data_IF_912745876943
#
_entry.id   IF_912745876943
#
_cell.length_a   1.000
_cell.length_b   1.000
_cell.length_c   1.000
_cell.angle_alpha   90.00
_cell.angle_beta   90.00
_cell.angle_gamma   90.00
#
_symmetry.space_group_name_H-M   'P 1'
#
loop_
_entity.id
_entity.type
_entity.pdbx_description
1 polymer ?
#
# COMPACT_ATOMS: atom_id res chain seq x y z
N UNK A 1 28.13 -28.35 16.03
CA UNK A 1 27.25 -28.33 15.28
C UNK A 1 27.34 -28.46 14.03
N UNK A 2 27.10 -29.75 12.99
CA UNK A 2 27.23 -29.34 11.77
C UNK A 2 26.55 -28.48 11.09
N UNK A 3 27.56 -27.93 10.49
CA UNK A 3 27.63 -26.86 9.33
C UNK A 3 27.54 -27.68 7.86
N UNK A 4 26.14 -28.34 7.54
CA UNK A 4 25.95 -28.89 6.25
C UNK A 4 25.74 -27.74 5.42
N UNK A 5 27.23 -27.48 4.70
CA UNK A 5 27.23 -26.67 3.85
C UNK A 5 26.39 -27.27 2.71
N UNK A 6 24.73 -26.71 2.69
CA UNK A 6 24.39 -26.50 1.51
C UNK A 6 24.62 -25.93 0.29
N UNK A 7 25.69 -27.09 -0.53
CA UNK A 7 25.89 -26.85 -1.58
C UNK A 7 24.93 -26.33 -2.36
N UNK A 8 24.42 -25.17 -2.58
CA UNK A 8 23.54 -24.54 -3.84
C UNK A 8 23.91 -25.11 -5.09
N UNK A 9 23.88 -26.11 -5.35
CA UNK A 9 24.04 -26.26 -7.04
C UNK A 9 23.68 -25.41 -7.77
N UNK A 10 24.39 -24.99 -8.60
CA UNK A 10 24.24 -23.60 -9.43
C UNK A 10 23.57 -23.94 -10.56
N UNK A 11 22.06 -24.15 -10.66
CA UNK A 11 20.77 -23.89 -11.44
C UNK A 11 21.49 -23.27 -12.83
N UNK A 12 21.09 -23.63 -13.78
CA UNK A 12 21.39 -23.05 -15.07
C UNK A 12 19.80 -22.07 -14.99
N UNK A 13 19.85 -20.72 -15.11
CA UNK A 13 18.68 -19.76 -14.95
C UNK A 13 17.77 -20.55 -16.34
N UNK A 14 16.67 -20.43 -16.82
CA UNK A 14 15.74 -20.70 -18.07
C UNK A 14 16.05 -19.39 -18.87
N UNK A 15 15.78 -19.22 -19.98
CA UNK A 15 15.93 -18.51 -21.03
C UNK A 15 14.45 -17.26 -20.50
N UNK A 16 15.14 -16.15 -20.62
CA UNK A 16 13.82 -14.64 -20.24
C UNK A 16 12.74 -15.23 -21.59
N UNK A 17 11.77 -15.38 -21.17
CA UNK A 17 10.65 -15.35 -22.36
C UNK A 17 10.06 -13.58 -22.54
N UNK A 18 10.38 -14.18 -24.14
CA UNK A 18 9.92 -12.84 -24.71
C UNK A 18 11.53 -11.71 -25.00
N UNK A 19 11.16 -11.10 -26.35
CA UNK A 19 12.00 -9.88 -26.54
C UNK A 19 12.55 -8.71 -25.42
N UNK A 20 13.37 -8.33 -25.26
CA UNK A 20 13.99 -7.03 -23.94
C UNK A 20 12.86 -5.99 -23.93
N UNK A 21 12.41 -5.55 -25.37
CA UNK A 21 11.55 -4.48 -24.74
C UNK A 21 10.12 -5.03 -24.81
N UNK A 22 9.80 -6.08 -25.18
CA UNK A 22 8.02 -6.75 -24.62
C UNK A 22 8.37 -7.04 -23.47
N UNK A 23 9.48 -7.48 -23.17
CA UNK A 23 9.54 -7.79 -21.55
C UNK A 23 9.33 -6.99 -20.10
N UNK A 24 10.37 -5.74 -20.95
CA UNK A 24 10.17 -4.39 -19.98
C UNK A 24 8.87 -3.74 -20.21
N UNK A 25 8.22 -3.70 -21.35
CA UNK A 25 6.89 -3.04 -21.43
C UNK A 25 5.90 -3.54 -20.43
N UNK A 26 6.03 -5.23 -20.33
CA UNK A 26 4.94 -6.32 -19.53
C UNK A 26 5.34 -6.32 -18.00
N UNK A 27 6.49 -6.14 -17.89
CA UNK A 27 6.98 -6.46 -16.23
C UNK A 27 7.38 -4.97 -15.70
N UNK A 28 7.55 -4.02 -16.38
CA UNK A 28 8.13 -2.92 -16.05
C UNK A 28 6.78 -1.71 -15.79
N UNK A 29 6.82 -1.54 -17.43
CA UNK A 29 5.51 -0.52 -17.83
C UNK A 29 4.48 -0.46 -17.60
N UNK A 30 3.91 -2.03 -17.56
CA UNK A 30 2.74 -2.55 -17.73
C UNK A 30 2.19 -3.28 -16.42
N UNK A 31 3.13 -3.20 -15.21
CA UNK A 31 2.89 -3.72 -14.03
C UNK A 31 1.31 -3.78 -13.53
N UNK A 32 0.56 -4.16 -12.82
CA UNK A 32 -0.62 -4.25 -12.25
C UNK A 32 -1.56 -3.07 -12.20
N UNK A 33 -0.15 -2.31 -10.94
CA UNK A 33 -0.38 -0.96 -10.07
C UNK A 33 -0.59 0.02 -11.89
N UNK A 34 0.38 0.02 -12.39
CA UNK A 34 -0.04 0.76 -13.37
C UNK A 34 -1.04 0.39 -14.46
N UNK A 35 -1.87 -0.98 -14.36
CA UNK A 35 -2.85 -1.24 -14.87
C UNK A 35 -4.01 -1.07 -14.83
N UNK A 36 -3.91 -1.06 -13.04
CA UNK A 36 -5.13 -0.46 -12.39
C UNK A 36 -5.34 0.90 -12.13
N UNK A 37 -4.29 2.09 -12.16
CA UNK A 37 -4.07 3.59 -12.39
C UNK A 37 -4.72 3.60 -13.68
N UNK A 38 -4.39 3.12 -14.92
CA UNK A 38 -4.95 3.41 -16.24
C UNK A 38 -6.02 2.96 -16.19
N UNK A 39 -6.66 1.60 -15.90
CA UNK A 39 -8.15 1.78 -15.77
C UNK A 39 -9.05 2.56 -15.44
N UNK A 40 -8.67 3.00 -13.96
CA UNK A 40 -9.48 4.47 -13.20
C UNK A 40 -8.93 5.63 -14.05
N UNK A 41 -8.28 5.84 -14.52
CA UNK A 41 -8.01 6.91 -15.15
C UNK A 41 -8.77 6.60 -16.93
N UNK A 42 -9.00 5.67 -17.29
CA UNK A 42 -9.63 5.31 -18.72
C UNK A 42 -11.11 6.03 -18.69
N UNK A 43 -11.31 4.94 -17.44
CA UNK A 43 -13.31 5.31 -16.99
C UNK A 43 -13.83 6.36 -16.32
N UNK A 44 -12.21 7.68 -16.12
CA UNK A 44 -12.85 8.63 -15.96
C UNK A 44 -12.93 9.84 -17.30
N UNK A 45 -12.45 9.37 -17.82
CA UNK A 45 -12.39 10.10 -19.75
C UNK A 45 -13.41 9.37 -20.01
N UNK A 46 -13.71 8.27 -20.10
CA UNK A 46 -15.14 7.81 -20.71
C UNK A 46 -16.05 8.59 -19.94
N UNK A 47 -15.95 9.11 -18.88
CA UNK A 47 -17.42 9.63 -17.95
C UNK A 47 -17.41 11.31 -18.26
N UNK A 48 -16.27 11.68 -19.17
CA UNK A 48 -16.13 12.81 -19.19
C UNK A 48 -16.48 12.95 -20.44
N UNK A 49 -16.08 12.00 -21.79
CA UNK A 49 -16.70 11.86 -22.76
C UNK A 49 -18.15 12.10 -23.01
N UNK A 50 -19.14 10.68 -21.66
CA UNK A 50 -20.47 11.14 -21.29
C UNK A 50 -20.97 12.13 -21.58
N UNK A 51 -20.25 12.96 -20.60
CA UNK A 51 -20.59 13.92 -19.72
C UNK A 51 -20.95 14.73 -20.91
N UNK A 52 -19.93 15.21 -21.22
CA UNK A 52 -19.79 15.98 -22.64
C UNK A 52 -20.81 16.25 -23.72
N UNK A 53 -20.81 14.78 -24.15
CA UNK A 53 -22.32 14.12 -24.88
C UNK A 53 -23.34 14.37 -24.22
N UNK A 54 -23.87 14.66 -23.31
CA UNK A 54 -25.03 14.92 -22.91
C UNK A 54 -25.05 16.36 -22.84
N UNK A 55 -23.88 17.21 -22.75
CA UNK A 55 -24.48 18.41 -22.33
C UNK A 55 -23.96 19.47 -23.56
N UNK A 56 -24.82 19.06 -24.93
CA UNK A 56 -23.74 19.68 -26.47
C UNK A 56 -23.79 21.09 -26.02
N UNK A 57 -24.42 21.79 -25.20
CA UNK A 57 -23.90 23.73 -25.10
C UNK A 57 -22.58 23.49 -24.40
N UNK A 58 -21.81 22.51 -23.31
CA UNK A 58 -21.09 22.45 -22.03
C UNK A 58 -20.17 23.75 -22.02
N UNK A 59 -19.74 24.13 -23.51
CA UNK A 59 -18.71 25.58 -23.62
C UNK A 59 -19.41 26.80 -23.47
N UNK A 60 -20.74 26.77 -23.47
CA UNK A 60 -21.42 28.01 -23.47
C UNK A 60 -22.28 27.99 -21.83
N UNK A 61 -22.48 26.91 -21.40
CA UNK A 61 -23.27 26.51 -20.19
C UNK A 61 -22.15 25.37 -19.57
N UNK A 62 -21.48 25.39 -18.88
CA UNK A 62 -20.40 24.17 -18.52
C UNK A 62 -21.51 23.48 -17.30
N UNK A 63 -21.14 22.41 -17.23
CA UNK A 63 -21.78 21.38 -16.04
C UNK A 63 -20.83 21.41 -14.92
N UNK A 64 -20.71 22.85 -13.99
CA UNK A 64 -19.54 22.91 -12.89
C UNK A 64 -19.81 21.75 -11.94
N UNK A 65 -21.63 22.26 -11.42
CA UNK A 65 -21.71 20.60 -10.30
C UNK A 65 -21.42 19.24 -10.76
N UNK A 66 -21.36 19.04 -11.90
CA UNK A 66 -20.99 17.51 -12.45
C UNK A 66 -19.77 17.13 -12.49
N UNK A 67 -18.92 18.50 -12.37
CA UNK A 67 -17.26 18.61 -12.57
C UNK A 67 -16.77 18.37 -11.25
N UNK A 68 -17.56 19.35 -10.28
CA UNK A 68 -17.03 19.04 -8.27
C UNK A 68 -17.81 17.77 -8.12
N UNK A 69 -18.85 16.91 -8.53
CA UNK A 69 -19.35 15.94 -8.00
C UNK A 69 -17.60 14.31 -8.57
N UNK A 70 -17.68 14.99 -9.72
CA UNK A 70 -16.78 14.06 -10.65
C UNK A 70 -15.24 13.94 -9.14
N UNK A 71 -15.25 15.37 -8.73
CA UNK A 71 -13.79 15.45 -8.22
C UNK A 71 -13.90 14.82 -7.38
N UNK A 72 -14.97 15.31 -6.47
CA UNK A 72 -15.17 14.74 -5.58
C UNK A 72 -15.48 13.26 -5.19
N UNK A 73 -16.23 12.56 -6.15
CA UNK A 73 -16.08 10.91 -6.14
C UNK A 73 -14.73 10.35 -6.35
N UNK A 74 -14.11 10.98 -7.10
CA UNK A 74 -12.57 10.56 -7.38
C UNK A 74 -11.95 10.53 -6.19
N UNK A 75 -11.93 11.72 -5.31
CA UNK A 75 -10.96 11.75 -3.73
C UNK A 75 -11.85 10.68 -2.97
N UNK A 76 -13.38 10.31 -2.94
CA UNK A 76 -13.60 9.39 -2.26
C UNK A 76 -13.22 7.80 -2.82
N UNK A 77 -12.76 7.63 -3.95
CA UNK A 77 -12.54 6.48 -4.23
C UNK A 77 -11.36 6.23 -4.03
N UNK A 78 -10.35 7.16 -4.04
CA UNK A 78 -8.70 7.10 -3.05
C UNK A 78 -8.78 7.09 -1.89
N UNK A 79 -9.57 7.85 -1.06
CA UNK A 79 -9.52 7.56 0.33
C UNK A 79 -10.30 6.11 0.46
N UNK A 80 -11.29 5.69 0.25
CA UNK A 80 -11.77 4.13 0.39
C UNK A 80 -10.63 3.43 0.24
N UNK A 81 -10.20 2.97 -1.19
CA UNK A 81 -9.70 1.80 -1.16
C UNK A 81 -8.19 1.96 -0.56
N UNK A 82 -8.10 2.91 0.15
CA UNK A 82 -6.91 2.90 1.33
C UNK A 82 -7.49 2.80 2.90
N UNK A 83 -8.81 2.70 2.73
CA UNK A 83 -9.35 2.03 4.42
C UNK A 83 -9.02 1.15 5.25
N UNK A 84 -8.46 0.37 5.96
CA UNK A 84 -7.78 -0.78 6.28
C UNK A 84 -8.79 -1.36 6.43
N UNK A 85 -9.99 -1.61 6.65
CA UNK A 85 -11.27 -2.50 6.71
C UNK A 85 -11.56 -3.27 5.41
N UNK A 86 -11.46 -1.97 4.04
CA UNK A 86 -11.85 -2.23 2.67
C UNK A 86 -10.58 -3.39 2.11
N UNK A 87 -9.31 -2.98 2.80
CA UNK A 87 -8.02 -3.56 2.18
C UNK A 87 -7.90 -5.11 2.73
N UNK A 88 -8.72 -5.19 4.01
CA UNK A 88 -8.45 -6.26 4.52
C UNK A 88 -9.76 -6.84 3.76
N UNK A 89 -10.66 -6.77 3.47
CA UNK A 89 -11.76 -7.50 2.45
C UNK A 89 -11.54 -7.86 1.23
N UNK A 90 -10.75 -6.88 0.83
CA UNK A 90 -10.33 -6.84 -0.49
C UNK A 90 -9.65 -8.60 -0.51
N UNK A 91 -8.62 -8.12 0.42
CA UNK A 91 -7.89 -9.86 0.33
C UNK A 91 -8.23 -10.67 0.72
N UNK A 92 -9.31 -10.76 1.83
CA UNK A 92 -10.20 -11.74 2.30
C UNK A 92 -11.11 -12.39 1.14
N UNK A 93 -11.43 -11.46 0.17
CA UNK A 93 -12.24 -12.06 -0.81
C UNK A 93 -11.21 -12.33 -2.19
N UNK A 94 -9.90 -12.60 -1.96
CA UNK A 94 -8.88 -12.86 -2.76
C UNK A 94 -8.53 -13.88 -2.39
N UNK A 95 -8.33 -14.08 -1.52
CA UNK A 95 -7.67 -15.76 -0.51
C UNK A 95 -8.42 -16.66 -0.22
N UNK A 96 -10.44 -16.69 -0.25
CA UNK A 96 -11.09 -17.49 -0.72
C UNK A 96 -11.24 -18.21 -1.88
N UNK A 97 -10.66 -18.08 -2.85
CA UNK A 97 -10.17 -18.97 -4.06
C UNK A 97 -9.27 -19.79 -3.60
N UNK A 98 -10.14 -21.31 -3.94
CA UNK A 98 -9.94 -22.63 -3.54
C UNK A 98 -8.49 -22.88 -4.14
N UNK A 99 -7.58 -24.03 -3.80
CA UNK A 99 -6.52 -24.32 -4.36
C UNK A 99 -6.34 -25.42 -5.39
N UNK A 100 -7.50 -25.94 -5.79
CA UNK A 100 -8.12 -26.71 -6.91
C UNK A 100 -8.70 -25.49 -8.56
N UNK A 101 -8.40 -24.03 -7.97
CA UNK A 101 -8.81 -23.09 -9.15
C UNK A 101 -7.32 -23.10 -9.98
N UNK A 102 -7.81 -22.98 -11.18
CA UNK A 102 -6.63 -22.44 -12.55
C UNK A 102 -5.36 -21.86 -11.55
N UNK A 103 -4.03 -22.22 -12.02
CA UNK A 103 -2.94 -21.76 -11.50
C UNK A 103 -2.86 -19.75 -11.87
N UNK A 104 -3.55 -20.04 -13.01
CA UNK A 104 -3.68 -18.70 -13.82
C UNK A 104 -4.85 -17.67 -12.93
N UNK A 105 -5.71 -18.10 -12.36
CA UNK A 105 -6.68 -17.43 -11.48
C UNK A 105 -5.96 -16.88 -9.77
N UNK A 106 -5.30 -17.85 -9.99
CA UNK A 106 -4.75 -17.90 -8.64
C UNK A 106 -3.87 -16.77 -7.90
N UNK A 107 -2.63 -16.58 -9.65
CA UNK A 107 -1.64 -15.79 -9.98
C UNK A 107 -2.25 -14.13 -10.68
N UNK A 108 -3.45 -14.28 -10.60
CA UNK A 108 -4.32 -12.75 -10.61
C UNK A 108 -4.52 -12.07 -9.45
N UNK A 109 -5.47 -13.08 -9.00
CA UNK A 109 -5.59 -12.67 -7.69
C UNK A 109 -4.74 -12.64 -6.45
N UNK A 110 -3.90 -13.12 -6.36
CA UNK A 110 -2.11 -12.96 -5.55
C UNK A 110 -1.91 -11.48 -5.69
N UNK A 111 -1.90 -10.56 -6.79
CA UNK A 111 -1.49 -9.25 -7.10
C UNK A 111 -2.76 -8.17 -6.52
N UNK A 112 -3.64 -8.40 -5.69
CA UNK A 112 -3.92 -7.78 -5.10
C UNK A 112 -3.48 -6.74 -4.11
N UNK A 113 -2.15 -7.38 -3.56
CA UNK A 113 -1.65 -5.85 -3.05
C UNK A 113 -1.19 -4.76 -3.68
N UNK A 114 -1.57 -4.88 -5.08
CA UNK A 114 -0.93 -3.42 -6.41
C UNK A 114 -2.47 -2.72 -5.89
N UNK A 115 -3.47 -2.92 -5.51
CA UNK A 115 -4.35 -1.41 -5.18
C UNK A 115 -3.93 -0.77 -5.24
N UNK A 116 -2.59 0.05 -4.32
CA UNK A 116 -2.33 0.90 -4.72
C UNK A 116 -2.52 2.01 -6.09
N UNK A 117 -2.57 0.97 -6.84
CA UNK A 117 -3.20 1.82 -8.40
C UNK A 117 -4.31 2.38 -8.80
N UNK A 118 -5.34 1.61 -8.07
CA UNK A 118 -6.77 2.39 -7.61
C UNK A 118 -6.44 3.52 -7.33
N UNK A 119 -5.86 4.09 -6.10
CA UNK A 119 -5.70 5.13 -5.10
C UNK A 119 -5.33 6.10 -5.72
N UNK A 120 -3.84 5.63 -7.20
CA UNK A 120 -2.64 7.07 -7.53
C UNK A 120 -4.00 7.46 -8.30
N UNK A 121 -4.62 6.36 -9.26
CA UNK A 121 -5.36 6.80 -10.73
C UNK A 121 -7.10 7.62 -10.06
N UNK A 122 -6.97 7.38 -8.98
CA UNK A 122 -8.24 8.14 -8.64
C UNK A 122 -7.93 9.48 -8.21
N UNK A 123 -7.07 9.71 -7.60
CA UNK A 123 -6.58 10.51 -7.36
C UNK A 123 -5.89 11.50 -8.09
N UNK A 124 -5.20 11.16 -9.32
CA UNK A 124 -4.97 12.10 -10.25
C UNK A 124 -6.14 12.62 -10.87
N UNK A 125 -7.15 11.36 -11.21
CA UNK A 125 -8.17 11.92 -12.36
C UNK A 125 -9.34 13.09 -11.05
N UNK A 126 -9.02 12.86 -9.87
CA UNK A 126 -10.00 14.27 -8.83
C UNK A 126 -9.00 15.44 -9.46
N UNK A 127 -7.62 15.44 -9.87
CA UNK A 127 -6.93 16.76 -10.04
C UNK A 127 -7.57 17.54 -11.15
N UNK A 128 -7.16 16.02 -12.04
CA UNK A 128 -8.20 16.82 -13.74
C UNK A 128 -8.94 17.07 -13.83
N UNK A 129 -10.28 16.62 -13.08
CA UNK A 129 -11.47 17.13 -12.90
C UNK A 129 -11.32 18.04 -12.27
N UNK A 130 -10.84 18.25 -10.93
CA UNK A 130 -10.42 19.50 -10.24
C UNK A 130 -9.68 20.93 -11.67
N UNK A 131 -9.18 20.75 -12.07
CA UNK A 131 -8.51 21.27 -13.25
C UNK A 131 -9.37 22.10 -14.09
N UNK A 132 -10.25 21.07 -14.69
CA UNK A 132 -11.39 21.45 -15.86
C UNK A 132 -12.63 22.45 -14.44
N UNK A 133 -12.69 22.16 -13.77
CA UNK A 133 -13.72 22.71 -12.81
C UNK A 133 -13.43 24.32 -12.61
N UNK A 134 -11.64 24.20 -12.31
CA UNK A 134 -10.94 25.76 -11.80
C UNK A 134 -11.04 26.50 -13.26
N UNK A 135 -10.75 25.90 -14.50
CA UNK A 135 -10.58 26.46 -16.02
C UNK A 135 -11.69 27.20 -16.07
N UNK A 136 -13.27 26.30 -15.78
CA UNK A 136 -14.57 26.92 -16.14
C UNK A 136 -14.76 27.84 -14.90
N UNK A 137 -14.72 27.81 -13.82
CA UNK A 137 -15.23 28.57 -12.93
C UNK A 137 -14.03 29.68 -13.17
N UNK A 138 -13.15 30.04 -13.79
CA UNK A 138 -11.82 30.64 -14.40
C UNK A 138 -12.85 31.93 -15.15
N UNK A 139 -13.28 31.24 -16.38
CA UNK A 139 -13.88 31.28 -17.41
C UNK A 139 -15.31 32.63 -16.99
N UNK A 140 -16.32 32.08 -16.29
CA UNK A 140 -17.40 31.96 -15.46
C UNK A 140 -16.91 33.15 -15.04
N UNK A 141 -16.17 33.60 -13.59
CA UNK A 141 -15.95 35.00 -13.39
C UNK A 141 -15.39 36.06 -14.67
N UNK A 142 -14.47 35.67 -15.93
CA UNK A 142 -14.32 36.55 -15.98
C UNK A 142 -15.53 37.30 -17.46
N UNK A 143 -16.25 36.39 -17.56
CA UNK A 143 -17.44 36.92 -18.22
C UNK A 143 -18.86 37.21 -17.27
N UNK A 144 -18.07 37.74 -16.33
CA UNK A 144 -18.86 38.06 -15.09
C UNK A 144 -20.28 37.04 -14.66
N UNK A 145 -20.64 36.79 -15.32
CA UNK A 145 -21.53 34.87 -14.79
C UNK A 145 -21.67 34.55 -13.73
N UNK A 146 -20.44 34.61 -12.62
CA UNK A 146 -20.04 34.27 -11.08
C UNK A 146 -19.19 35.35 -10.89
N UNK A 147 -19.49 36.36 -9.52
CA UNK A 147 -19.03 37.43 -8.83
C UNK A 147 -18.78 37.28 -7.89
N UNK A 148 -17.76 36.17 -7.08
CA UNK A 148 -17.58 35.66 -5.99
C UNK A 148 -16.12 35.77 -5.62
N UNK A 149 -15.50 36.55 -5.74
CA UNK A 149 -13.96 36.46 -5.37
C UNK A 149 -13.56 35.50 -3.99
N UNK A 150 -14.26 34.90 -2.87
CA UNK A 150 -14.12 34.45 -2.44
C UNK A 150 -13.88 32.72 -2.94
N UNK A 151 -14.96 32.34 -3.77
CA UNK A 151 -14.56 30.92 -4.47
C UNK A 151 -13.59 30.67 -5.20
N UNK A 152 -13.02 32.12 -6.00
CA UNK A 152 -12.05 32.19 -6.37
C UNK A 152 -10.73 32.00 -6.11
N UNK A 153 -10.64 32.51 -5.23
CA UNK A 153 -9.60 32.00 -3.74
C UNK A 153 -9.42 31.34 -3.35
N UNK A 154 -10.37 30.27 -2.71
CA UNK A 154 -10.20 28.75 -2.23
C UNK A 154 -9.99 28.15 -3.70
N UNK A 155 -10.60 27.96 -4.54
CA UNK A 155 -10.76 27.26 -5.15
C UNK A 155 -9.24 27.34 -6.15
N UNK A 156 -8.43 28.46 -6.14
CA UNK A 156 -7.03 28.56 -6.72
C UNK A 156 -5.80 27.93 -5.20
N UNK A 157 -6.34 28.06 -4.35
CA UNK A 157 -5.72 27.65 -3.24
C UNK A 157 -5.34 26.07 -3.12
N UNK A 158 -7.13 25.50 -2.96
CA UNK A 158 -6.59 24.03 -3.06
C UNK A 158 -6.53 23.43 -4.30
N UNK A 159 -6.40 24.10 -5.86
CA UNK A 159 -5.99 23.54 -7.05
C UNK A 159 -4.52 23.39 -6.76
N UNK A 160 -4.12 24.86 -6.37
CA UNK A 160 -2.26 24.49 -5.95
C UNK A 160 -2.30 23.64 -4.66
N UNK A 161 -3.13 23.28 -3.77
CA UNK A 161 -2.78 22.35 -2.64
C UNK A 161 -2.73 20.74 -3.29
N UNK A 162 -3.74 20.34 -4.28
CA UNK A 162 -4.09 19.40 -4.96
C UNK A 162 -2.70 18.50 -5.91
N UNK A 163 -2.12 19.75 -6.69
CA UNK A 163 -1.17 19.56 -7.37
C UNK A 163 0.16 19.84 -6.72
N UNK A 164 0.49 20.31 -5.46
CA UNK A 164 1.23 19.82 -4.80
C UNK A 164 1.59 18.17 -3.61
N UNK A 165 0.49 17.86 -4.06
CA UNK A 165 0.15 16.31 -3.13
C UNK A 165 0.25 15.69 -4.46
N UNK A 166 -0.21 15.06 -5.67
CA UNK A 166 0.55 15.02 -6.99
C UNK A 166 1.69 15.12 -7.21
N UNK A 167 2.46 16.28 -7.01
CA UNK A 167 3.89 16.44 -7.48
C UNK A 167 4.68 15.52 -6.14
N UNK A 168 4.47 15.19 -5.12
CA UNK A 168 5.42 15.03 -4.08
C UNK A 168 4.68 13.90 -4.40
N UNK A 169 3.74 13.30 -4.67
CA UNK A 169 4.12 11.60 -4.64
C UNK A 169 4.20 11.20 -5.99
N UNK A 170 4.70 12.06 -7.05
CA UNK A 170 5.46 11.08 -8.17
C UNK A 170 6.82 10.59 -7.80
N UNK A 171 6.75 9.40 -8.24
CA UNK A 171 7.72 8.13 -7.83
C UNK A 171 9.42 8.87 -7.52
N UNK A 172 9.61 9.64 -8.73
CA UNK A 172 11.57 9.98 -8.67
C UNK A 172 11.19 10.88 -7.25
N UNK A 173 9.86 11.85 -6.87
CA UNK A 173 10.38 13.00 -5.62
C UNK A 173 10.03 12.29 -4.43
N UNK A 174 9.05 11.13 -4.52
CA UNK A 174 9.14 10.78 -3.01
C UNK A 174 10.21 10.01 -2.46
N UNK A 175 11.06 9.59 -3.31
CA UNK A 175 11.90 8.43 -3.28
C UNK A 175 13.11 9.47 -2.72
N UNK A 176 13.22 10.52 -3.33
CA UNK A 176 14.03 11.60 -3.17
C UNK A 176 13.59 12.12 -1.51
N UNK A 177 12.60 12.83 -1.48
CA UNK A 177 11.88 13.34 -0.55
C UNK A 177 11.04 12.73 0.50
N UNK A 178 11.55 11.27 0.93
CA UNK A 178 10.37 10.93 1.13
C UNK A 178 9.60 11.45 2.79
N UNK A 179 10.34 11.68 3.59
CA UNK A 179 9.84 12.79 4.93
C UNK A 179 8.99 14.16 4.29
N UNK A 180 9.58 15.02 3.34
CA UNK A 180 8.42 16.19 2.88
C UNK A 180 7.59 15.27 2.04
N UNK A 181 7.36 14.05 1.64
CA UNK A 181 6.24 13.35 0.75
C UNK A 181 5.03 13.07 1.61
N UNK A 182 5.41 12.76 2.72
CA UNK A 182 4.97 12.03 3.96
C UNK A 182 4.18 13.54 4.57
N UNK A 183 4.59 14.33 5.52
CA UNK A 183 4.27 15.68 5.70
C UNK A 183 3.03 16.27 4.70
N UNK A 184 3.66 16.81 3.59
CA UNK A 184 2.45 17.32 2.62
C UNK A 184 1.84 16.81 2.15
N UNK A 185 1.70 14.75 2.51
CA UNK A 185 0.73 13.64 2.09
C UNK A 185 -0.67 14.13 2.95
N UNK A 186 0.16 14.18 4.83
CA UNK A 186 -0.78 14.22 5.33
C UNK A 186 -1.66 15.49 6.15
N UNK A 187 -0.81 16.38 6.07
CA UNK A 187 -1.33 17.61 6.41
C UNK A 187 -1.98 18.24 5.37
N UNK A 188 -1.36 18.28 4.30
CA UNK A 188 -1.99 18.60 2.61
C UNK A 188 -3.54 17.61 2.45
N UNK A 189 -3.54 16.33 2.74
CA UNK A 189 -4.80 15.98 2.84
C UNK A 189 -5.98 16.12 3.47
N UNK A 190 -5.47 16.57 5.07
CA UNK A 190 -6.50 17.11 6.62
C UNK A 190 -6.97 18.32 5.46
N UNK A 191 -5.90 19.29 5.16
CA UNK A 191 -6.45 20.40 4.49
C UNK A 191 -7.34 20.78 3.26
N UNK A 192 -6.29 20.07 2.43
CA UNK A 192 -7.45 19.97 1.57
C UNK A 192 -8.83 19.39 1.44
N UNK A 193 -8.92 18.31 2.47
CA UNK A 193 -10.64 17.97 2.44
C UNK A 193 -11.58 19.25 3.08
N UNK A 194 -11.10 20.12 4.09
CA UNK A 194 -11.43 20.94 4.30
C UNK A 194 -11.42 22.35 3.70
N UNK A 195 -10.59 22.65 2.59
CA UNK A 195 -10.86 23.47 2.00
C UNK A 195 -12.55 23.14 0.41
N UNK A 196 -11.99 21.90 0.50
CA UNK A 196 -13.51 21.21 -0.76
C UNK A 196 -14.53 21.37 0.14
N UNK A 197 -15.01 21.07 1.35
CA UNK A 197 -16.36 21.86 2.21
C UNK A 197 -16.35 23.19 2.13
N UNK A 198 -15.46 24.00 2.17
CA UNK A 198 -15.97 25.13 1.90
C UNK A 198 -15.63 25.53 0.77
N UNK A 199 -15.57 25.18 -0.48
CA UNK A 199 -15.43 25.83 -1.65
C UNK A 199 -16.77 25.27 -1.82
N UNK A 200 -16.85 23.63 -1.94
CA UNK A 200 -19.06 23.09 -1.59
C UNK A 200 -19.82 23.95 -1.04
N UNK A 201 -19.71 24.66 0.12
CA UNK A 201 -20.59 25.90 0.66
C UNK A 201 -21.08 26.89 -0.15
N UNK A 202 -19.80 27.47 -0.78
CA UNK A 202 -19.56 28.80 -1.21
C UNK A 202 -20.38 28.77 -2.67
N UNK A 203 -20.05 27.43 -3.40
CA UNK A 203 -20.57 27.17 -4.70
C UNK A 203 -22.12 26.75 -4.97
N UNK A 204 -22.49 26.12 -3.48
CA UNK A 204 -23.80 25.89 -3.37
C UNK A 204 -24.69 27.47 -3.02
N UNK A 205 -24.29 28.29 -2.40
CA UNK A 205 -24.30 30.10 -2.30
C UNK A 205 -24.82 30.52 -3.43
N UNK A 206 -24.08 30.39 -4.41
CA UNK A 206 -24.05 31.45 -5.78
C UNK A 206 -24.99 30.74 -6.68
N UNK A 207 -25.20 28.80 -6.47
CA UNK A 207 -26.53 28.51 -6.91
C UNK A 207 -27.57 28.97 -6.64
N UNK A 208 -27.94 29.72 -5.44
CA UNK A 208 -28.96 29.65 -4.94
C UNK A 208 -29.40 31.80 -5.26
N UNK A 209 -28.58 32.17 -6.42
CA UNK A 209 -28.91 33.67 -6.88
C UNK A 209 -30.42 33.17 -7.60
N UNK A 210 -31.37 32.37 -7.56
CA UNK A 210 -32.42 32.62 -8.17
C UNK A 210 -33.73 32.72 -7.10
N UNK A 211 -34.70 33.72 -7.99
CA UNK A 211 -35.74 34.12 -6.31
C UNK A 211 -36.71 33.20 -6.23
N UNK A 212 -36.53 31.90 -6.14
CA UNK A 212 -37.06 31.51 -5.07
C UNK A 212 -36.31 29.64 -4.54
N UNK A 213 -35.28 30.59 -3.90
CA UNK A 213 -33.85 30.20 -3.26
C UNK A 213 -34.41 28.88 -2.12
N UNK A 214 -34.19 27.56 -2.36
CA UNK A 214 -34.78 26.68 -1.20
C UNK A 214 -33.27 26.80 0.30
N UNK A 215 -33.65 26.48 1.42
CA UNK A 215 -32.16 26.57 1.99
C UNK A 215 -31.13 26.14 1.51
N UNK A 216 -30.41 26.49 2.53
CA UNK A 216 -28.81 26.18 1.83
C UNK A 216 -28.51 24.50 2.24
N UNK A 217 -29.04 24.19 2.95
CA UNK A 217 -28.70 22.93 3.69
C UNK A 217 -29.41 22.13 2.63
N UNK A 218 -30.71 22.73 2.11
CA UNK A 218 -31.14 21.14 0.99
C UNK A 218 -30.59 21.68 0.34
N UNK A 219 -30.11 22.69 -0.55
CA UNK A 219 -29.20 22.91 -1.85
C UNK A 219 -27.69 21.52 -1.36
N UNK A 220 -27.12 21.63 -0.32
CA UNK A 220 -26.34 21.32 0.17
C UNK A 220 -26.34 19.58 -0.66
N UNK A 221 -27.70 19.26 0.49
CA UNK A 221 -27.96 17.75 0.26
C UNK A 221 -28.41 17.32 -1.10
N UNK A 222 -28.76 17.86 -2.08
CA UNK A 222 -29.31 17.57 -2.85
C UNK A 222 -27.75 17.51 -4.12
N UNK A 223 -26.90 17.88 -3.69
CA UNK A 223 -25.48 18.01 -4.46
C UNK A 223 -24.89 16.63 -4.29
N UNK A 224 -24.61 15.50 -5.01
CA UNK A 224 -23.69 14.67 -5.27
C UNK A 224 -22.29 14.49 -4.15
N UNK A 225 -21.64 15.80 -4.46
CA UNK A 225 -20.05 16.30 -4.30
C UNK A 225 -20.46 16.05 -2.64
N UNK A 226 -21.34 16.42 -1.99
CA UNK A 226 -21.91 16.46 -0.48
C UNK A 226 -21.70 15.38 0.04
N UNK A 227 -22.70 14.25 -0.40
CA UNK A 227 -22.06 12.98 0.10
C UNK A 227 -20.62 12.33 0.10
N UNK A 228 -20.35 12.62 -1.03
CA UNK A 228 -18.83 11.79 -1.19
C UNK A 228 -18.15 12.75 -0.43
N UNK A 229 -18.17 13.87 -0.32
CA UNK A 229 -17.26 14.58 0.71
C UNK A 229 -17.42 14.16 1.98
N UNK A 230 -18.68 13.77 2.57
CA UNK A 230 -19.22 13.32 3.86
C UNK A 230 -18.57 12.05 4.24
N UNK A 231 -18.36 11.07 3.07
CA UNK A 231 -18.21 10.18 3.32
C UNK A 231 -16.67 9.96 2.98
N UNK A 232 -16.26 10.56 2.70
CA UNK A 232 -14.59 11.05 2.51
C UNK A 232 -14.09 11.64 4.09
N UNK A 233 -14.85 12.47 4.55
CA UNK A 233 -14.50 13.16 5.95
C UNK A 233 -14.53 12.18 6.71
N UNK A 234 -15.64 11.05 7.07
CA UNK A 234 -15.91 10.14 8.21
C UNK A 234 -14.95 9.07 8.10
N UNK A 235 -14.11 8.65 6.76
CA UNK A 235 -13.13 7.66 6.42
C UNK A 235 -12.17 8.06 6.95
N UNK A 236 -11.80 9.93 6.58
CA UNK A 236 -10.51 10.32 6.92
C UNK A 236 -10.52 10.34 8.69
N UNK A 237 -11.19 10.44 9.55
CA UNK A 237 -11.49 10.43 10.61
C UNK A 237 -11.41 9.20 11.38
N UNK A 238 -12.28 8.01 10.91
CA UNK A 238 -12.53 6.53 11.39
C UNK A 238 -10.93 5.47 11.81
N UNK A 239 -10.09 6.01 10.73
CA UNK A 239 -8.84 5.51 12.26
C UNK A 239 -8.45 5.83 13.52
N UNK A 240 -8.83 7.21 13.62
CA UNK A 240 -8.09 7.98 14.72
C UNK A 240 -9.53 7.53 15.49
N UNK A 241 -10.76 7.34 15.59
CA UNK A 241 -11.29 6.88 16.62
C UNK A 241 -10.99 5.28 17.30
N UNK A 242 -9.79 5.29 16.91
CA UNK A 242 -9.39 3.24 17.14
C UNK A 242 -8.04 3.81 17.57
N UNK A 243 -7.49 5.42 17.80
CA UNK A 243 -6.02 5.78 18.92
C UNK A 243 -6.01 5.48 19.94
N UNK A 244 -4.91 4.61 19.78
CA UNK A 244 -4.95 4.61 22.00
C UNK A 244 -3.33 3.92 21.68
N UNK A 245 -3.08 3.75 22.73
CA UNK A 245 -1.65 3.18 23.40
C UNK A 245 -1.48 1.72 23.60
N UNK A 246 -0.54 0.82 22.86
CA UNK A 246 0.10 -0.02 22.63
C UNK A 246 1.04 -0.29 23.57
N UNK A 247 0.75 -0.47 24.83
CA UNK A 247 2.07 -1.07 25.60
C UNK A 247 2.39 -1.93 25.47
N UNK A 248 4.35 -2.23 25.06
CA UNK A 248 5.42 -3.10 24.47
C UNK A 248 5.86 -3.00 26.09
N UNK A 249 6.41 -4.36 25.60
CA UNK A 249 7.60 -5.10 26.11
C UNK A 249 9.09 -5.34 25.32
N UNK A 250 9.90 -4.64 25.18
CA UNK A 250 11.07 -4.28 24.48
C UNK A 250 11.84 -5.52 24.57
N UNK A 251 12.63 -6.46 23.57
CA UNK A 251 13.36 -7.88 23.76
C UNK A 251 14.58 -7.39 22.90
N UNK A 252 15.87 -6.65 23.31
CA UNK A 252 16.99 -5.90 22.74
C UNK A 252 17.43 -7.70 22.00
N UNK A 253 17.50 -7.77 20.72
CA UNK A 253 18.23 -9.02 19.99
C UNK A 253 19.73 -8.35 19.67
N UNK A 254 19.96 -7.35 19.13
CA UNK A 254 21.37 -7.05 19.18
C UNK A 254 21.16 -5.47 18.97
N UNK A 255 22.13 -5.11 18.65
CA UNK A 255 22.68 -3.32 18.31
C UNK A 255 21.79 -2.92 16.86
N UNK A 256 21.42 -4.38 16.08
CA UNK A 256 20.77 -3.67 15.17
C UNK A 256 19.10 -4.18 15.02
N UNK A 257 18.64 -4.49 16.01
CA UNK A 257 17.34 -5.23 15.83
C UNK A 257 16.95 -5.10 16.95
N UNK A 258 15.40 -5.09 17.47
CA UNK A 258 14.52 -5.14 18.67
C UNK A 258 13.30 -5.94 18.01
N UNK A 259 12.78 -6.52 19.25
CA UNK A 259 11.76 -6.93 19.45
C UNK A 259 10.38 -6.83 19.97
N UNK A 260 9.32 -5.82 19.79
CA UNK A 260 8.86 -5.33 20.54
C UNK A 260 7.43 -6.48 20.71
N UNK A 261 6.87 -6.89 22.13
CA UNK A 261 6.31 -7.63 22.37
C UNK A 261 4.35 -6.92 22.94
N UNK A 262 3.89 -7.38 22.36
CA UNK A 262 2.53 -6.77 23.05
C UNK A 262 1.12 -7.80 23.23
N UNK A 263 0.32 -7.54 24.41
CA UNK A 263 -0.61 -8.55 25.19
C UNK A 263 -2.00 -8.52 23.80
N UNK A 264 -2.14 -7.79 23.04
CA UNK A 264 -3.68 -6.83 22.44
C UNK A 264 -3.71 -8.01 21.24
N UNK A 265 -4.64 -8.93 21.40
CA UNK A 265 -5.18 -9.97 20.46
C UNK A 265 -4.57 -9.34 19.02
N UNK A 266 -4.06 -10.06 18.36
CA UNK A 266 -3.41 -10.09 16.90
C UNK A 266 -3.91 -11.00 15.73
N UNK A 267 -4.78 -10.50 14.81
CA UNK A 267 -5.22 -11.38 13.82
C UNK A 267 -3.80 -12.29 12.99
N UNK A 268 -4.41 -13.40 12.30
CA UNK A 268 -3.04 -13.69 11.53
C UNK A 268 -2.98 -12.83 10.20
N UNK A 269 -1.73 -12.60 9.72
CA UNK A 269 -0.88 -12.35 8.20
C UNK A 269 -1.31 -10.68 8.01
N UNK A 270 -1.23 -9.81 9.65
CA UNK A 270 -1.74 -8.36 9.69
C UNK A 270 0.27 -8.09 9.79
N UNK A 271 -0.06 -6.28 9.91
CA UNK A 271 1.01 -5.47 10.17
C UNK A 271 -0.17 -4.52 10.61
N UNK A 272 0.91 -3.84 11.63
CA UNK A 272 0.36 -2.48 12.85
C UNK A 272 1.37 -1.44 12.41
N UNK A 273 0.88 -0.37 12.27
CA UNK A 273 1.27 0.84 12.23
C UNK A 273 1.38 1.65 13.52
N UNK A 274 2.49 1.61 13.90
CA UNK A 274 2.95 2.54 15.24
C UNK A 274 3.77 3.84 14.85
N UNK A 275 3.24 4.18 15.85
CA UNK A 275 4.27 5.65 16.28
C UNK A 275 4.82 6.13 17.69
N UNK A 276 5.83 6.49 17.58
CA UNK A 276 6.24 7.43 19.22
C UNK A 276 6.00 8.33 19.04
N UNK A 277 5.51 9.10 18.32
CA UNK A 277 5.05 10.80 18.19
C UNK A 277 3.57 11.11 16.90
N UNK A 278 2.66 10.99 17.67
CA UNK A 278 1.11 10.42 16.76
C UNK A 278 1.00 11.29 15.27
N UNK A 279 1.61 12.29 15.67
CA UNK A 279 1.15 13.61 14.58
C UNK A 279 3.05 13.77 13.44
N UNK A 280 3.15 12.95 14.04
CA UNK A 280 4.59 12.74 13.36
C UNK A 280 4.63 11.38 12.52
N UNK A 281 5.75 10.73 12.03
CA UNK A 281 5.79 9.63 11.56
C UNK A 281 4.76 8.33 11.96
N UNK A 282 4.76 7.40 10.96
CA UNK A 282 4.01 5.77 11.39
C UNK A 282 4.67 5.08 10.47
N UNK A 283 5.12 4.14 11.39
CA UNK A 283 5.74 2.88 10.43
C UNK A 283 4.86 1.80 10.59
N UNK A 284 5.08 0.84 9.69
CA UNK A 284 4.14 -0.91 9.40
C UNK A 284 5.24 -1.68 9.59
N UNK A 285 4.43 -2.41 10.52
CA UNK A 285 5.69 -3.23 10.68
C UNK A 285 4.68 -5.16 10.72
N UNK A 286 5.32 -5.66 10.45
CA UNK A 286 4.25 -6.76 10.11
C UNK A 286 4.09 -7.80 11.73
N UNK A 287 3.34 -8.02 12.36
CA UNK A 287 3.07 -8.79 12.96
C UNK A 287 3.58 -10.41 13.14
N UNK A 288 4.18 -10.92 14.00
CA UNK A 288 4.10 -12.49 14.48
C UNK A 288 3.36 -12.61 15.70
N UNK A 289 2.48 -13.34 15.17
CA UNK A 289 1.42 -13.44 16.34
C UNK A 289 1.78 -14.36 17.13
N UNK A 290 1.41 -14.43 18.85
CA UNK A 290 1.32 -15.88 19.22
C UNK A 290 0.82 -17.21 18.74
N UNK A 291 1.50 -18.57 19.65
CA UNK A 291 1.14 -19.97 18.86
C UNK A 291 -0.17 -20.14 19.22
N UNK A 292 -1.19 -19.50 20.17
CA UNK A 292 -2.38 -19.75 20.11
C UNK A 292 -3.29 -18.77 19.40
N UNK A 293 -3.03 -18.62 18.00
CA UNK A 293 -3.42 -18.03 16.55
C UNK A 293 -3.74 -16.46 17.06
N UNK A 294 -2.42 -16.06 17.81
CA UNK A 294 -2.58 -14.35 18.60
C UNK A 294 -3.36 -13.90 19.52
N UNK A 295 -4.05 -14.46 20.18
CA UNK A 295 -4.71 -14.42 20.93
C UNK A 295 -4.74 -14.14 22.56
N UNK A 296 -3.19 -14.40 22.85
CA UNK A 296 -2.24 -13.72 23.70
C UNK A 296 -1.28 -12.97 23.38
N UNK A 297 -1.84 -12.39 21.96
CA UNK A 297 -1.29 -10.97 21.52
C UNK A 297 -0.12 -11.43 20.50
N UNK A 298 1.30 -11.00 20.28
CA UNK A 298 2.13 -10.94 19.71
C UNK A 298 3.25 -9.81 19.48
N UNK A 299 4.10 -9.69 18.37
CA UNK A 299 5.96 -8.86 18.86
C UNK A 299 5.33 -8.40 17.40
N UNK A 300 6.68 -7.26 17.21
CA UNK A 300 6.84 -6.87 15.71
C UNK A 300 8.57 -6.93 16.18
N UNK A 301 9.44 -7.03 14.71
CA UNK A 301 10.32 -7.23 14.96
C UNK A 301 11.32 -6.18 13.92
N UNK A 302 12.05 -5.72 14.63
CA UNK A 302 12.41 -4.04 14.25
C UNK A 302 13.80 -4.18 13.94
N UNK A 303 14.42 -4.20 12.62
CA UNK A 303 15.75 -3.56 12.14
C UNK A 303 16.14 -2.15 11.51
N UNK A 304 17.36 -1.71 12.02
CA UNK A 304 17.78 -0.58 11.35
C UNK A 304 18.04 -0.29 10.06
N UNK A 305 16.90 0.51 9.38
CA UNK A 305 16.83 1.31 8.53
C UNK A 305 16.42 2.44 8.18
N UNK A 306 16.54 3.16 9.61
CA UNK A 306 16.58 4.61 9.54
C UNK A 306 16.35 5.35 11.30
N UNK A 307 16.19 5.96 11.21
CA UNK A 307 16.61 7.58 12.03
C UNK A 307 15.33 6.62 13.42
N UNK A 308 13.89 6.60 12.72
CA UNK A 308 12.96 6.39 13.54
C UNK A 308 13.27 4.68 14.34
N UNK A 309 13.85 3.69 13.27
CA UNK A 309 14.07 2.17 14.03
C UNK A 309 15.79 2.69 14.84
N UNK A 310 16.44 3.14 14.52
CA UNK A 310 17.01 3.63 15.57
C UNK A 310 17.25 3.74 16.45
N UNK A 311 16.45 4.84 16.62
CA UNK A 311 15.97 5.46 18.55
C UNK A 311 15.03 4.03 18.74
N UNK A 312 14.20 3.87 18.38
CA UNK A 312 13.65 2.44 18.60
C UNK A 312 14.44 1.62 19.11
N UNK A 313 15.92 1.07 18.63
CA UNK A 313 16.40 0.29 19.22
C UNK A 313 17.32 0.43 19.84
N UNK A 314 17.93 1.92 20.32
CA UNK A 314 18.65 2.06 21.04
C UNK A 314 17.71 2.40 22.52
N UNK A 315 16.65 2.95 22.43
CA UNK A 315 15.88 2.98 23.44
C UNK A 315 14.48 3.41 23.23
N UNK A 316 14.13 1.86 23.69
CA UNK A 316 12.41 1.62 22.87
C UNK A 316 11.78 2.22 24.44
N UNK A 317 10.54 2.23 23.79
CA UNK A 317 9.29 3.18 24.63
C UNK A 317 8.88 2.10 25.35
N UNK A 318 8.14 2.13 26.79
CA UNK A 318 7.18 1.04 27.13
C UNK A 318 5.74 1.28 26.46
N UNK A 319 5.55 2.36 25.59
CA UNK A 319 4.47 2.33 24.88
C UNK A 319 4.22 2.95 23.44
N UNK A 320 3.96 1.99 22.07
CA UNK A 320 3.57 2.95 21.02
C UNK A 320 2.61 3.36 20.73
N UNK A 321 1.72 4.50 19.96
CA UNK A 321 0.66 4.96 19.48
C UNK A 321 0.09 4.00 18.55
N UNK A 322 -1.06 3.43 18.19
CA UNK A 322 -1.32 3.05 17.06
C UNK A 322 -2.59 3.59 17.47
N UNK A 323 -3.32 3.29 15.50
CA UNK A 323 -4.45 3.38 14.83
C UNK A 323 -4.72 2.69 13.96
N UNK A 324 -5.86 3.19 13.69
CA UNK A 324 -6.73 1.87 12.64
C UNK A 324 -7.30 0.60 13.23
N UNK A 325 -7.33 -0.61 12.46
CA UNK A 325 -7.52 -1.88 12.54
C UNK A 325 -5.96 -2.35 12.19
N UNK A 326 -5.40 -3.57 12.54
CA UNK A 326 -4.50 -4.78 11.47
C UNK A 326 -4.71 -4.62 10.26
N UNK A 327 -3.71 -4.76 9.42
CA UNK A 327 -4.19 -4.37 7.90
C UNK A 327 -3.27 -6.01 7.66
N UNK A 328 -4.07 -6.30 7.06
CA UNK A 328 -3.72 -7.87 5.82
C UNK A 328 -2.47 -7.10 4.86
N UNK A 329 -1.34 -8.61 5.18
CA UNK A 329 0.04 -7.99 4.27
C UNK A 329 0.11 -9.09 3.18
N UNK A 330 1.12 -8.77 2.02
CA UNK A 330 0.87 -9.64 0.87
C UNK A 330 1.13 -10.96 0.90
N UNK A 331 1.85 -11.38 1.82
CA UNK A 331 2.07 -13.00 2.64
C UNK A 331 1.10 -13.41 2.63
N UNK A 332 -0.32 -13.00 3.07
CA UNK A 332 -1.52 -14.23 3.12
C UNK A 332 -1.83 -14.76 2.03
N UNK A 333 -1.47 -14.00 0.93
CA UNK A 333 -1.74 -14.64 -0.73
C UNK A 333 -0.64 -15.83 -0.14
N UNK A 334 0.26 -16.23 -0.13
CA UNK A 334 0.72 -17.72 0.07
C UNK A 334 -0.43 -19.13 0.36
N UNK A 335 -1.79 -17.99 0.87
CA UNK A 335 -2.62 -19.07 1.28
C UNK A 335 -3.20 -20.11 0.47
N UNK A 336 -2.95 -19.29 -1.08
CA UNK A 336 -4.30 -19.75 -2.33
C UNK A 336 -3.12 -20.88 -3.29
N UNK A 337 -2.00 -21.09 -2.53
CA UNK A 337 -0.92 -22.19 -3.13
C UNK A 337 -0.85 -23.31 -2.37
N UNK A 338 -0.71 -24.40 -3.31
CA UNK A 338 -0.09 -25.33 -2.71
C UNK A 338 1.70 -25.91 -2.09
N UNK A 339 2.03 -24.91 -2.73
CA UNK A 339 3.95 -25.22 -2.91
C UNK A 339 4.73 -23.90 -2.93
N UNK A 340 5.36 -23.03 -2.17
CA UNK A 340 5.79 -22.16 -2.22
C UNK A 340 7.23 -22.05 -1.73
N UNK A 341 7.83 -20.93 -2.54
CA UNK A 341 9.35 -20.56 -2.13
C UNK A 341 8.96 -19.30 -1.41
N UNK A 342 9.20 -18.75 -0.22
CA UNK A 342 9.55 -17.78 0.77
C UNK A 342 10.94 -17.05 0.46
N UNK A 343 11.10 -16.16 -0.39
CA UNK A 343 12.77 -15.47 0.08
C UNK A 343 12.45 -13.76 0.93
N UNK A 344 13.25 -13.90 1.44
CA UNK A 344 13.36 -12.81 2.84
C UNK A 344 14.83 -12.39 3.04
N UNK A 345 14.56 -11.09 3.55
CA UNK A 345 16.27 -10.52 4.17
C UNK A 345 16.05 -10.06 5.41
N UNK A 346 17.23 -10.04 6.40
CA UNK A 346 17.02 -8.93 7.46
C UNK A 346 15.52 -9.63 8.58
N UNK A 347 15.07 -8.25 8.72
CA UNK A 347 13.81 -8.52 9.88
C UNK A 347 12.60 -8.88 8.19
N UNK A 348 12.40 -8.93 7.63
CA UNK A 348 11.83 -9.55 6.37
C UNK A 348 10.87 -11.09 6.82
N UNK A 349 11.79 -11.57 7.88
CA UNK A 349 11.40 -13.45 8.39
C UNK A 349 10.20 -12.82 9.23
N UNK A 350 10.23 -11.38 9.80
CA UNK A 350 8.86 -11.42 11.03
C UNK A 350 7.99 -11.88 10.38
N UNK A 351 7.20 -10.95 9.28
CA UNK A 351 6.21 -11.07 8.44
C UNK A 351 6.29 -12.89 8.02
N UNK A 352 7.35 -13.66 7.93
CA UNK A 352 7.45 -14.88 7.22
C UNK A 352 6.93 -15.83 8.27
N UNK A 353 7.20 -15.49 9.72
CA UNK A 353 7.00 -16.50 10.77
C UNK A 353 5.53 -16.44 11.04
N UNK A 354 4.91 -15.16 10.99
CA UNK A 354 3.83 -15.48 11.44
C UNK A 354 2.33 -16.17 10.24
N UNK A 355 3.16 -15.86 9.15
CA UNK A 355 2.49 -16.63 8.09
C UNK A 355 2.64 -17.71 7.67
N UNK A 356 3.69 -18.13 7.85
CA UNK A 356 4.24 -20.01 7.52
C UNK A 356 3.68 -21.18 9.01
N UNK A 357 3.80 -20.48 10.58
CA UNK A 357 2.95 -21.18 11.87
C UNK A 357 1.71 -21.38 11.35
N UNK A 358 0.82 -21.17 10.61
CA UNK A 358 -0.45 -21.21 10.73
C UNK A 358 -1.13 -21.21 9.15
N UNK A 359 -0.15 -21.90 8.12
CA UNK A 359 -1.27 -22.57 6.77
C UNK A 359 -0.73 -23.89 6.56
N UNK A 360 -1.43 -25.04 7.25
CA UNK A 360 -1.31 -26.07 6.92
C UNK A 360 -1.49 -27.12 5.74
N UNK A 361 -2.01 -26.35 5.04
CA UNK A 361 -2.42 -26.70 3.26
C UNK A 361 -1.45 -26.19 2.66
N UNK A 362 -0.26 -25.27 2.60
CA UNK A 362 0.84 -24.75 1.86
C UNK A 362 2.00 -25.18 2.27
N UNK A 363 2.90 -25.77 1.94
CA UNK A 363 4.05 -26.31 1.99
C UNK A 363 4.65 -24.78 1.39
N UNK A 364 5.90 -24.71 2.43
CA UNK A 364 6.92 -23.68 2.53
C UNK A 364 8.59 -24.20 2.52
N UNK A 365 8.91 -23.46 1.69
CA UNK A 365 10.87 -23.38 1.96
C UNK A 365 10.73 -21.98 1.88
N UNK A 366 12.06 -22.15 2.57
CA UNK A 366 12.36 -20.33 3.15
C UNK A 366 13.86 -20.40 2.93
N UNK A 367 14.37 -19.16 1.90
CA UNK A 367 15.32 -18.68 1.91
C UNK A 367 15.79 -17.60 2.65
N UNK A 368 16.35 -17.14 3.82
CA UNK A 368 16.90 -15.85 4.45
C UNK A 368 18.11 -15.61 4.10
N UNK A 369 18.25 -14.69 3.89
CA UNK A 369 19.53 -13.92 3.48
C UNK A 369 19.66 -12.82 4.62
N UNK A 370 20.70 -12.86 5.22
CA UNK A 370 21.09 -11.66 6.18
C UNK A 370 22.43 -11.40 6.67
N UNK A 371 22.88 -10.43 6.66
CA UNK A 371 24.29 -10.48 8.00
C UNK A 371 24.60 -10.84 9.21
N UNK A 372 25.33 -12.03 10.19
CA UNK A 372 25.46 -13.02 11.26
C UNK A 372 24.39 -13.33 11.70
N UNK A 373 23.33 -13.91 11.01
CA UNK A 373 22.01 -14.14 11.60
C UNK A 373 21.63 -14.35 13.14
N UNK A 374 22.61 -15.43 13.78
CA UNK A 374 22.72 -15.90 14.81
C UNK A 374 22.86 -14.92 15.96
N UNK A 375 24.37 -14.04 15.94
CA UNK A 375 24.17 -12.50 15.87
C UNK A 375 23.32 -11.06 16.22
N UNK A 376 22.49 -11.13 14.85
CA UNK A 376 21.48 -10.62 14.81
C UNK A 376 20.01 -10.46 15.40
N UNK A 377 19.40 -11.83 15.17
CA UNK A 377 18.33 -12.10 15.95
C UNK A 377 18.43 -13.08 16.57
N UNK A 378 19.47 -13.96 16.95
CA UNK A 378 19.41 -14.48 18.20
C UNK A 378 18.65 -16.07 17.83
N UNK A 379 18.98 -17.39 18.32
CA UNK A 379 18.58 -18.68 18.14
C UNK A 379 17.35 -18.76 18.42
N UNK A 380 16.57 -17.94 19.14
CA UNK A 380 15.18 -18.63 19.07
C UNK A 380 14.53 -17.82 17.91
N UNK A 381 14.69 -17.00 17.26
CA UNK A 381 14.84 -16.79 16.09
C UNK A 381 14.70 -18.08 14.74
N UNK A 382 15.97 -17.82 15.12
CA UNK A 382 16.39 -19.02 13.73
C UNK A 382 16.01 -20.29 14.14
N UNK A 383 15.42 -20.66 15.12
CA UNK A 383 14.93 -22.17 15.78
C UNK A 383 13.62 -22.06 15.49
N UNK A 384 12.94 -21.09 15.10
CA UNK A 384 11.27 -20.56 14.70
C UNK A 384 11.87 -20.84 13.09
N UNK A 385 12.71 -20.19 12.75
CA UNK A 385 12.72 -20.85 11.02
C UNK A 385 12.76 -22.18 10.79
N UNK A 386 13.41 -22.51 11.74
CA UNK A 386 13.79 -24.12 11.43
C UNK A 386 12.44 -25.44 11.71
N UNK A 387 12.14 -24.71 12.94
CA UNK A 387 10.24 -25.17 13.51
C UNK A 387 9.50 -25.21 11.67
N UNK A 388 9.38 -24.04 11.37
CA UNK A 388 8.44 -23.88 9.89
C UNK A 388 9.16 -24.81 8.93
N UNK A 389 10.54 -24.36 8.10
CA UNK A 389 11.23 -25.16 7.20
C UNK A 389 12.66 -25.92 7.89
N UNK A 390 12.17 -27.44 8.67
CA UNK A 390 13.61 -27.77 8.59
C UNK A 390 14.99 -27.83 7.85
N UNK A 391 15.30 -27.32 6.40
CA UNK A 391 15.80 -27.48 5.75
C UNK A 391 15.74 -25.80 4.86
N UNK A 392 15.34 -25.01 5.91
CA UNK A 392 15.81 -23.55 5.46
C UNK A 392 16.41 -23.36 5.39
N UNK A 393 17.02 -22.66 4.19
CA UNK A 393 18.06 -21.98 3.59
C UNK A 393 18.65 -20.18 4.49
N UNK A 394 19.59 -20.76 5.55
CA UNK A 394 19.71 -19.50 5.94
C UNK A 394 20.95 -19.09 5.97
N UNK A 395 20.77 -18.13 5.31
CA UNK A 395 22.39 -17.51 4.65
C UNK A 395 22.93 -16.60 4.98
N UNK A 396 24.36 -16.42 5.50
CA UNK A 396 24.91 -15.63 6.15
C UNK A 396 25.85 -14.86 5.17
N UNK A 397 25.62 -13.77 4.88
CA UNK A 397 26.10 -12.87 3.93
C UNK A 397 27.52 -12.46 4.61
N UNK A 398 27.56 -12.54 5.92
CA UNK A 398 29.14 -11.92 6.37
C UNK A 398 30.05 -13.01 6.27
N UNK A 399 29.72 -14.22 5.97
CA UNK A 399 30.48 -15.50 6.22
C UNK A 399 30.99 -15.64 4.15
N UNK A 400 29.50 -15.79 3.60
CA UNK A 400 29.52 -16.40 1.82
C UNK A 400 29.08 -15.39 1.35
N UNK A 401 29.42 -14.21 1.68
CA UNK A 401 29.06 -13.15 0.65
C UNK A 401 27.38 -12.97 0.21
N UNK A 402 27.37 -12.52 -0.45
CA UNK A 402 26.08 -11.99 -1.15
C UNK A 402 25.27 -12.97 -2.36
N UNK A 403 24.50 -14.01 -1.91
CA UNK A 403 24.08 -14.77 -3.05
C UNK A 403 23.18 -14.02 -4.06
N UNK A 404 23.41 -15.23 -5.67
CA UNK A 404 22.60 -15.01 -6.43
C UNK A 404 21.40 -15.30 -6.00
N UNK A 405 20.77 -14.55 -5.38
CA UNK A 405 19.08 -14.96 -5.20
C UNK A 405 17.84 -15.34 -5.67
N UNK A 406 18.40 -15.05 -7.43
CA UNK A 406 17.61 -15.46 -8.30
C UNK A 406 17.56 -16.66 -8.59
N UNK A 407 18.89 -16.93 -8.94
CA UNK A 407 19.10 -18.52 -8.63
C UNK A 407 18.80 -19.62 -7.81
N UNK A 408 18.90 -19.14 -6.51
CA UNK A 408 18.96 -19.71 -5.33
C UNK A 408 17.53 -20.20 -5.23
N UNK A 409 16.71 -18.85 -5.40
CA UNK A 409 15.21 -18.62 -5.87
C UNK A 409 14.43 -19.84 -6.54
N UNK A 410 15.05 -19.92 -7.87
CA UNK A 410 14.59 -20.83 -9.19
C UNK A 410 15.09 -22.29 -8.93
N UNK A 411 16.05 -22.38 -8.52
CA UNK A 411 16.26 -24.02 -7.87
C UNK A 411 15.56 -24.45 -6.69
N UNK A 412 15.17 -23.83 -6.18
CA UNK A 412 14.24 -24.07 -4.79
C UNK A 412 12.98 -24.25 -5.43
N UNK A 413 12.70 -23.32 -6.37
CA UNK A 413 11.30 -23.37 -7.06
C UNK A 413 11.00 -25.22 -7.47
N UNK A 414 11.92 -25.05 -8.54
CA UNK A 414 12.12 -26.08 -9.23
C UNK A 414 11.93 -27.40 -8.09
N UNK A 415 13.14 -27.61 -7.32
CA UNK A 415 13.37 -28.86 -6.64
C UNK A 415 11.84 -29.06 -5.64
N UNK A 416 11.52 -28.55 -5.13
CA UNK A 416 9.96 -28.46 -4.68
C UNK A 416 8.81 -28.48 -5.35
N UNK A 417 9.05 -28.38 -6.97
CA UNK A 417 7.97 -28.06 -8.28
C UNK A 417 6.77 -27.32 -7.50
N UNK A 418 7.37 -26.26 -6.66
CA UNK A 418 6.57 -25.30 -6.60
C UNK A 418 5.71 -24.27 -7.55
N UNK A 419 4.56 -23.58 -7.11
CA UNK A 419 3.44 -22.72 -8.05
C UNK A 419 3.79 -21.14 -7.71
N UNK A 420 4.85 -20.61 -6.71
CA UNK A 420 4.60 -19.46 -6.53
C UNK A 420 5.98 -19.02 -5.62
N UNK A 421 6.84 -17.76 -6.04
CA UNK A 421 7.28 -17.27 -5.39
C UNK A 421 7.36 -16.03 -4.41
N UNK A 422 7.39 -15.89 -3.27
CA UNK A 422 7.00 -14.35 -2.01
C UNK A 422 7.96 -14.16 -2.40
N UNK A 423 8.57 -12.59 -2.06
CA UNK A 423 9.91 -12.01 -1.72
C UNK A 423 9.68 -10.46 -0.50
N UNK A 424 10.00 -10.90 0.26
CA UNK A 424 9.87 -9.84 1.50
C UNK A 424 11.46 -9.09 1.62
N UNK A 425 11.85 -8.01 1.02
CA UNK A 425 13.30 -7.79 1.02
C UNK A 425 13.15 -6.29 0.98
N UNK A 426 13.93 -5.14 0.94
CA UNK A 426 14.06 -4.11 0.08
C UNK A 426 13.94 -3.90 -1.38
N UNK A 427 13.62 -3.02 -1.56
CA UNK A 427 12.97 -2.75 -2.77
C UNK A 427 13.65 -2.58 -4.25
N UNK A 428 14.63 -2.84 -3.93
CA UNK A 428 15.40 -3.00 -4.90
C UNK A 428 16.33 -4.16 -5.33
N UNK A 429 16.40 -5.33 -4.10
CA UNK A 429 16.61 -6.52 -4.20
C UNK A 429 14.64 -7.17 -5.05
N UNK A 430 13.83 -7.02 -3.83
CA UNK A 430 12.42 -7.33 -4.51
C UNK A 430 12.17 -7.15 -6.35
N UNK A 431 12.87 -6.24 -6.23
CA UNK A 431 12.08 -5.42 -8.07
C UNK A 431 13.09 -6.80 -9.00
N UNK A 432 14.73 -6.74 -8.00
CA UNK A 432 15.48 -7.22 -8.98
C UNK A 432 14.93 -9.14 -8.92
N UNK A 433 14.26 -9.58 -8.27
CA UNK A 433 13.92 -11.14 -8.14
C UNK A 433 12.49 -11.31 -8.60
N UNK A 434 11.66 -10.36 -8.15
CA UNK A 434 10.09 -10.65 -9.17
C UNK A 434 10.38 -9.96 -10.50
N UNK A 435 11.39 -9.33 -11.07
CA UNK A 435 11.50 -9.05 -12.38
C UNK A 435 12.46 -10.56 -13.05
N UNK A 436 13.46 -10.97 -12.31
CA UNK A 436 14.22 -12.09 -12.88
C UNK A 436 13.42 -13.24 -12.93
N UNK A 437 12.47 -13.53 -11.62
CA UNK A 437 11.49 -14.74 -12.12
C UNK A 437 10.44 -14.69 -13.12
N UNK A 438 9.46 -13.25 -12.68
CA UNK A 438 8.40 -12.95 -13.79
C UNK A 438 8.91 -13.41 -15.22
N UNK A 439 10.04 -12.85 -15.42
CA UNK A 439 10.37 -12.82 -16.84
C UNK A 439 10.62 -14.31 -17.18
N UNK A 440 10.96 -15.13 -16.97
CA UNK A 440 10.93 -16.49 -16.99
C UNK A 440 9.83 -17.52 -16.92
N UNK A 441 8.56 -16.65 -16.43
CA UNK A 441 7.46 -17.08 -16.48
C UNK A 441 6.87 -17.71 -15.02
N UNK A 442 7.55 -17.66 -14.23
CA UNK A 442 7.90 -18.35 -12.83
C UNK A 442 6.88 -17.11 -11.82
N UNK A 443 5.63 -17.51 -11.26
CA UNK A 443 5.21 -16.17 -10.24
C UNK A 443 5.43 -15.74 -9.05
N UNK A 444 5.84 -14.86 -9.28
CA UNK A 444 6.80 -14.37 -8.23
C UNK A 444 6.04 -12.63 -8.17
N UNK A 445 6.18 -12.65 -6.38
CA UNK A 445 5.19 -11.61 -5.89
C UNK A 445 6.23 -11.05 -4.73
N UNK A 446 6.16 -9.54 -4.54
CA UNK A 446 6.86 -8.96 -3.86
C UNK A 446 5.91 -7.24 -3.68
N UNK A 447 5.81 -6.69 -2.37
CA UNK A 447 5.29 -5.43 -2.49
C UNK A 447 6.72 -4.43 -3.19
N UNK A 448 5.63 -3.91 -3.94
CA UNK A 448 6.59 -2.66 -4.69
C UNK A 448 6.86 -1.08 -4.02
N UNK A 449 6.23 -0.99 -2.81
CA UNK A 449 6.74 0.03 -1.84
C UNK A 449 7.72 -0.57 -0.39
N UNK A 450 8.14 0.46 0.26
CA UNK A 450 8.68 -0.46 1.94
C UNK A 450 7.00 -0.03 2.63
N UNK A 451 6.50 -0.91 3.43
CA UNK A 451 5.66 -0.97 4.48
C UNK A 451 5.62 0.19 5.14
#
# INVERSE_FOLDING_TARGET
MNNSIVDVKEVELPEKRSHKYLRHARHTFFNVYRRLFSLVFILNIVGLAILLSRNSHWYSSPPLADFATAASANIMVALLIRQDYIVNACFKLAWTVPLSAPLRLRRILAKVYEYGGVHSGAAFSSVVWFCLLTGFLTREYVINQIRDAGLMIFTYVLFALLLSLVITAYPRVRFLSHNTFENVHRWGGWFSLALFWVELVLFARIQRRKPSAENLGISLIKLPAFWFLLVSSLHAILPWLRFHKLPVRAEKLSSHAVRLHFNEPVPLFVGIRISDAPLKEWHSFACIPSRDGGKSGGSVLISDAGDWTRKTIANPRPYYYVKGIPVTGVLCMARIFRRIVIVTTGSGIGPCLGVMQDIPQTFCRVIWSTPDPYRTYGEEIIHSVQDVDPNAVIWDTRLRGRPNIVTLAYGMYREMDAEAVFVISNPKLTRKVVYGLESRGIPTFGPIWDS
#
